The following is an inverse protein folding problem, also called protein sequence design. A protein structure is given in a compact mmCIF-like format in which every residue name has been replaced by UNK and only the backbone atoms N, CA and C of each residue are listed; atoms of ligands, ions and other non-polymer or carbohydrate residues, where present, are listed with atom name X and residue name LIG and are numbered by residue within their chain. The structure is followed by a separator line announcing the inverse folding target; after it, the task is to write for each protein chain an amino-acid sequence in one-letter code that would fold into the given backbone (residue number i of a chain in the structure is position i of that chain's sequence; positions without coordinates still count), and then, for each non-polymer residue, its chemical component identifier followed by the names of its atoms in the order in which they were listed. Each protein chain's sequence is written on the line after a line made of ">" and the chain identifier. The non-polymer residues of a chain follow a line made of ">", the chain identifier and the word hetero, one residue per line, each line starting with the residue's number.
data_IF_291842769961
#
_entry.id   IF_291842769961
#
_cell.length_a   1.000
_cell.length_b   1.000
_cell.length_c   1.000
_cell.angle_alpha   90.00
_cell.angle_beta   90.00
_cell.angle_gamma   90.00
#
_symmetry.space_group_name_H-M   'P 1'
#
loop_
_entity.id
_entity.type
_entity.pdbx_description
1 polymer ?
#
# COMPACT_ATOMS: atom_id res chain seq x y z
N UNK A 1 22.18 -13.95 23.23
CA UNK A 1 22.17 -13.16 21.68
C UNK A 1 23.20 -12.58 21.82
N UNK A 2 24.49 -12.44 22.46
CA UNK A 2 25.81 -12.09 22.85
C UNK A 2 26.60 -12.87 22.58
N UNK A 3 26.82 -14.16 22.47
CA UNK A 3 27.47 -15.23 22.93
C UNK A 3 27.18 -16.13 21.56
N UNK A 4 25.66 -16.48 21.68
CA UNK A 4 25.08 -16.94 20.59
C UNK A 4 24.33 -16.23 19.80
N UNK A 5 24.61 -15.21 18.50
CA UNK A 5 23.73 -14.50 17.61
C UNK A 5 22.85 -15.09 17.12
N UNK A 6 21.86 -14.37 17.04
CA UNK A 6 20.66 -15.14 16.42
C UNK A 6 20.42 -14.84 14.97
N UNK A 7 19.85 -15.80 14.19
CA UNK A 7 19.81 -15.88 12.76
C UNK A 7 19.84 -14.33 12.28
N UNK A 8 18.62 -13.76 12.76
CA UNK A 8 18.07 -12.86 12.33
C UNK A 8 18.51 -11.07 13.05
N UNK A 9 18.82 -9.85 12.80
CA UNK A 9 18.69 -8.98 13.39
C UNK A 9 17.76 -7.87 12.86
N UNK A 10 17.30 -7.42 14.00
CA UNK A 10 16.15 -6.25 13.55
C UNK A 10 16.71 -4.90 13.89
N UNK A 11 17.34 -4.25 13.64
CA UNK A 11 17.87 -3.04 14.29
C UNK A 11 17.49 -1.35 13.22
N UNK A 12 17.63 -0.30 13.81
CA UNK A 12 17.50 1.07 12.88
C UNK A 12 19.38 0.94 12.37
N UNK A 13 19.80 1.82 11.93
CA UNK A 13 20.68 2.76 10.92
C UNK A 13 21.38 2.78 12.12
N UNK A 14 20.86 3.90 12.54
CA UNK A 14 21.22 4.47 14.29
C UNK A 14 22.35 3.71 15.34
N UNK A 15 21.22 2.48 15.80
CA UNK A 15 21.81 1.52 16.73
C UNK A 15 22.69 0.46 15.89
N UNK A 16 23.03 -0.21 14.89
CA UNK A 16 23.99 -0.86 14.25
C UNK A 16 25.34 -0.08 14.02
N UNK A 17 24.91 1.33 14.10
CA UNK A 17 26.31 2.08 14.26
C UNK A 17 27.02 2.21 15.33
N UNK A 18 26.16 2.22 16.24
CA UNK A 18 26.83 1.77 17.92
C UNK A 18 26.98 0.30 18.70
N UNK A 19 26.60 -0.72 17.71
CA UNK A 19 27.01 -1.87 17.33
C UNK A 19 27.96 -2.46 17.11
N UNK A 20 28.34 -1.23 15.83
CA UNK A 20 29.99 -1.67 15.42
C UNK A 20 31.12 -0.70 16.30
N UNK A 21 31.00 -0.17 17.53
CA UNK A 21 31.55 0.81 17.72
C UNK A 21 31.78 0.18 19.39
N UNK A 22 30.92 -0.17 19.87
CA UNK A 22 30.80 -0.63 21.26
C UNK A 22 31.84 -2.41 21.63
N UNK A 23 32.22 -2.05 22.19
CA UNK A 23 33.30 -3.43 22.92
C UNK A 23 32.04 -4.61 23.21
N UNK A 24 30.89 -4.21 23.93
CA UNK A 24 30.15 -5.28 24.72
C UNK A 24 29.34 -6.03 23.30
N UNK A 25 29.58 -5.53 22.11
CA UNK A 25 28.57 -6.33 21.25
C UNK A 25 29.74 -6.55 19.98
N UNK A 26 31.14 -6.04 20.04
CA UNK A 26 31.99 -7.07 19.30
C UNK A 26 32.38 -8.67 19.10
N UNK A 27 31.60 -9.59 19.71
CA UNK A 27 31.71 -10.65 19.65
C UNK A 27 30.79 -10.87 18.70
N UNK A 28 29.69 -10.53 18.63
CA UNK A 28 28.79 -10.63 17.05
C UNK A 28 29.29 -10.84 16.04
N UNK A 29 29.91 -9.65 15.81
CA UNK A 29 30.77 -8.75 14.61
C UNK A 29 31.97 -9.68 14.58
N UNK A 30 32.63 -10.11 15.73
CA UNK A 30 33.70 -11.01 14.80
C UNK A 30 33.63 -12.39 15.07
N UNK A 31 32.41 -12.99 15.35
CA UNK A 31 32.10 -14.13 15.29
C UNK A 31 31.09 -14.01 13.64
N UNK A 32 30.52 -13.31 12.99
CA UNK A 32 29.69 -13.20 12.02
C UNK A 32 30.89 -12.82 10.67
N UNK A 33 32.08 -12.54 11.27
CA UNK A 33 33.11 -11.98 10.34
C UNK A 33 33.90 -13.11 10.00
N UNK A 34 34.52 -14.04 11.25
CA UNK A 34 34.93 -15.51 10.59
C UNK A 34 34.71 -16.13 10.44
N UNK A 35 32.80 -16.40 10.41
CA UNK A 35 32.12 -17.50 9.72
C UNK A 35 31.18 -17.30 8.35
N UNK A 36 31.74 -15.33 7.67
CA UNK A 36 31.17 -15.32 6.70
C UNK A 36 29.61 -15.43 6.73
N UNK A 37 28.76 -14.93 7.98
CA UNK A 37 28.13 -15.50 8.23
C UNK A 37 26.65 -14.22 7.50
N UNK A 38 27.35 -13.12 7.28
CA UNK A 38 25.98 -11.81 6.91
C UNK A 38 25.55 -12.54 5.50
N UNK A 39 24.54 -12.35 5.03
CA UNK A 39 24.52 -13.53 3.65
C UNK A 39 23.05 -12.56 3.24
N UNK A 40 22.62 -11.56 3.83
CA UNK A 40 21.27 -10.94 3.29
C UNK A 40 21.12 -9.30 4.72
N UNK A 41 20.83 -8.12 3.39
CA UNK A 41 20.52 -7.14 3.80
C UNK A 41 19.32 -6.81 3.19
N UNK A 42 17.99 -6.27 4.39
CA UNK A 42 16.72 -6.30 4.08
C UNK A 42 16.32 -4.91 4.76
N UNK A 43 15.75 -3.76 3.85
CA UNK A 43 15.95 -2.43 4.30
C UNK A 43 14.54 -1.75 3.91
N UNK A 44 13.75 -1.77 4.65
CA UNK A 44 12.35 -1.30 4.91
C UNK A 44 12.18 0.21 4.50
N UNK A 45 11.11 0.67 3.51
CA UNK A 45 11.00 1.56 3.49
C UNK A 45 11.75 2.63 2.54
N UNK A 46 12.74 2.06 1.67
CA UNK A 46 13.67 2.13 0.99
C UNK A 46 13.63 3.70 0.17
N UNK A 47 12.32 3.88 -0.01
CA UNK A 47 11.69 5.12 -0.60
C UNK A 47 12.36 6.20 0.43
N UNK A 48 12.21 6.38 1.87
CA UNK A 48 12.58 7.17 2.60
C UNK A 48 13.61 8.01 2.91
N UNK A 49 14.55 6.80 1.78
CA UNK A 49 15.98 7.42 1.72
C UNK A 49 16.77 8.34 0.83
N UNK A 50 16.53 9.82 0.39
CA UNK A 50 16.96 10.45 -0.57
C UNK A 50 17.71 11.16 -0.41
N UNK A 51 18.52 11.64 -1.31
CA UNK A 51 19.88 12.81 -1.44
C UNK A 51 20.69 12.22 -0.18
N UNK A 52 20.73 13.10 1.01
CA UNK A 52 21.73 12.91 1.72
C UNK A 52 22.18 11.89 2.29
N UNK A 53 20.81 11.47 2.81
CA UNK A 53 20.25 10.24 3.51
C UNK A 53 20.32 8.89 3.18
N UNK A 54 20.41 9.00 1.67
CA UNK A 54 20.92 7.67 0.82
C UNK A 54 22.00 7.73 0.66
N UNK A 55 23.04 8.88 0.95
CA UNK A 55 24.64 8.02 0.60
C UNK A 55 25.14 8.09 1.85
N UNK A 56 24.29 8.58 3.10
CA UNK A 56 25.17 8.37 4.36
C UNK A 56 24.79 6.49 4.66
N UNK A 57 23.58 6.10 4.65
CA UNK A 57 22.81 5.23 4.50
C UNK A 57 24.49 3.97 3.71
N UNK A 58 23.86 4.09 2.50
CA UNK A 58 25.24 3.64 1.61
C UNK A 58 27.00 3.73 1.80
N UNK A 59 27.16 4.79 2.78
CA UNK A 59 28.68 4.66 3.63
C UNK A 59 28.11 3.81 4.83
N UNK A 60 27.63 3.84 5.49
CA UNK A 60 27.26 2.97 6.56
C UNK A 60 27.21 1.50 6.30
N UNK A 61 26.40 0.96 5.03
CA UNK A 61 26.54 -0.24 5.13
C UNK A 61 27.48 -0.85 4.65
N UNK A 62 28.32 -0.13 3.45
CA UNK A 62 29.89 -0.30 3.19
C UNK A 62 30.61 -0.52 4.46
N UNK A 63 30.26 -0.26 5.76
CA UNK A 63 31.33 -0.32 6.86
C UNK A 63 30.99 -1.33 7.63
N UNK A 64 29.33 -1.84 7.39
CA UNK A 64 28.74 -2.91 7.99
C UNK A 64 29.51 -4.53 7.55
N UNK A 65 29.05 -4.29 5.70
CA UNK A 65 30.02 -5.45 5.17
C UNK A 65 31.15 -5.56 5.58
N UNK A 66 32.43 -4.42 5.48
CA UNK A 66 33.75 -4.67 5.53
C UNK A 66 33.64 -4.48 7.22
N UNK A 67 32.87 -4.50 8.04
CA UNK A 67 33.27 -4.81 9.48
C UNK A 67 32.77 -6.86 10.01
N UNK A 68 32.28 -6.99 8.77
CA UNK A 68 31.52 -8.60 8.78
C UNK A 68 32.43 -8.97 8.01
N UNK A 69 33.46 -9.03 7.02
CA UNK A 69 34.58 -9.35 6.07
C UNK A 69 33.47 -9.98 4.83
N UNK A 70 32.64 -9.27 4.34
CA UNK A 70 32.05 -10.04 3.13
C UNK A 70 32.18 -8.63 2.72
N UNK A 71 31.83 -8.89 0.95
CA UNK A 71 31.35 -7.97 -0.42
C UNK A 71 30.31 -8.26 -0.70
N UNK A 72 30.25 -6.87 -1.34
CA UNK A 72 28.53 -7.18 -2.17
C UNK A 72 28.13 -8.17 -2.89
N UNK A 73 29.20 -9.00 -3.04
CA UNK A 73 28.58 -10.34 -4.57
C UNK A 73 28.21 -11.42 -3.05
N UNK A 74 28.74 -11.53 -2.14
CA UNK A 74 28.39 -12.83 -0.81
C UNK A 74 26.93 -12.15 -0.26
N UNK A 75 26.24 -11.03 -0.43
CA UNK A 75 25.31 -10.61 0.19
C UNK A 75 24.02 -10.14 -0.46
N UNK A 76 23.37 -10.52 -0.25
CA UNK A 76 21.64 -10.37 -0.91
C UNK A 76 20.96 -9.02 -0.46
N UNK A 77 20.68 -7.99 -1.20
CA UNK A 77 20.04 -6.79 -0.90
C UNK A 77 18.62 -7.11 -1.06
N UNK A 78 18.00 -6.73 -0.05
CA UNK A 78 15.99 -6.74 -0.64
C UNK A 78 15.46 -5.30 0.09
N UNK A 79 15.08 -4.78 -0.64
CA UNK A 79 14.14 -3.30 -0.17
C UNK A 79 13.02 -3.35 -0.28
N UNK A 80 11.95 -2.44 0.48
CA UNK A 80 10.58 -2.53 0.27
C UNK A 80 10.15 -1.11 -0.24
N UNK A 81 9.55 -0.92 -1.44
CA UNK A 81 8.89 0.36 -1.34
C UNK A 81 7.64 0.44 -1.61
N UNK A 82 6.78 0.82 -0.86
CA UNK A 82 5.50 2.00 -1.23
C UNK A 82 5.11 2.68 -2.18
N UNK A 83 5.77 4.01 -2.50
CA UNK A 83 5.24 4.97 -3.15
C UNK A 83 6.23 5.17 -4.82
N UNK A 84 6.90 4.35 -5.26
CA UNK A 84 8.08 4.82 -6.27
C UNK A 84 7.01 4.21 -7.58
N UNK A 85 6.33 4.60 -7.94
CA UNK A 85 4.92 4.57 -8.46
C UNK A 85 5.45 5.56 -9.89
N UNK A 86 5.21 5.57 -11.25
CA UNK A 86 5.71 6.15 -12.87
C UNK A 86 6.46 5.15 -13.47
N UNK A 87 6.48 6.30 -14.82
CA UNK A 87 7.18 5.08 -16.10
C UNK A 87 8.66 5.08 -15.56
N UNK A 88 9.17 6.01 -14.91
CA UNK A 88 10.74 5.96 -14.28
C UNK A 88 11.09 5.38 -13.26
N UNK A 89 9.59 5.20 -12.15
CA UNK A 89 10.22 4.61 -11.01
C UNK A 89 11.26 3.27 -10.71
N UNK A 90 11.04 2.13 -11.42
CA UNK A 90 11.86 1.12 -11.41
C UNK A 90 13.23 1.41 -12.01
N UNK A 91 13.21 2.18 -12.79
CA UNK A 91 14.98 3.00 -13.07
C UNK A 91 15.69 3.65 -11.79
N UNK A 92 14.93 4.41 -11.42
CA UNK A 92 15.32 5.18 -9.81
C UNK A 92 15.74 4.20 -9.14
N UNK A 93 14.87 3.00 -8.80
CA UNK A 93 15.08 2.19 -7.67
C UNK A 93 15.74 1.36 -7.60
N UNK A 94 16.33 0.81 -9.51
CA UNK A 94 17.18 0.37 -9.71
C UNK A 94 18.74 1.13 -8.96
N UNK A 95 18.75 2.33 -9.86
CA UNK A 95 19.67 3.36 -9.60
C UNK A 95 20.11 2.80 -8.20
N UNK A 96 19.31 3.46 -7.12
CA UNK A 96 19.01 3.68 -5.95
C UNK A 96 19.71 2.64 -5.25
N UNK A 97 19.29 1.70 -5.72
CA UNK A 97 19.87 0.24 -4.88
C UNK A 97 21.07 -0.25 -5.32
N UNK A 98 21.71 0.39 -6.62
CA UNK A 98 22.76 -0.14 -6.75
C UNK A 98 23.97 1.12 -6.58
N UNK A 99 23.46 2.04 -6.03
CA UNK A 99 24.42 3.39 -5.85
C UNK A 99 24.61 2.77 -3.79
N UNK A 100 23.55 2.73 -3.44
CA UNK A 100 23.38 1.26 -2.13
C UNK A 100 24.28 0.38 -1.50
N UNK A 101 23.97 -0.59 -2.39
CA UNK A 101 24.73 -2.26 -2.31
C UNK A 101 25.90 -1.86 -2.81
N UNK A 102 26.14 -1.52 -4.10
CA UNK A 102 27.31 -1.18 -4.23
C UNK A 102 27.38 -2.67 -5.83
N UNK A 103 26.25 -3.02 -6.47
CA UNK A 103 25.48 -4.01 -7.07
C UNK A 103 25.65 -3.46 -8.29
N UNK A 104 25.98 -3.77 -10.07
CA UNK A 104 25.57 -3.68 -10.96
C UNK A 104 24.05 -3.48 -10.98
N UNK A 105 23.18 -2.49 -11.92
CA UNK A 105 21.67 -2.40 -12.02
C UNK A 105 21.33 -4.24 -12.89
N UNK A 106 22.20 -4.03 -13.62
CA UNK A 106 21.99 -5.77 -14.28
C UNK A 106 21.59 -6.56 -13.40
N UNK A 107 21.52 -6.51 -11.83
CA UNK A 107 21.47 -7.51 -10.91
C UNK A 107 20.53 -7.58 -9.75
N UNK A 108 19.55 -6.20 -10.26
CA UNK A 108 18.72 -6.15 -9.42
C UNK A 108 17.10 -6.26 -10.23
N UNK A 109 16.54 -6.97 -9.69
CA UNK A 109 15.24 -7.01 -10.30
C UNK A 109 14.76 -6.66 -9.53
N UNK A 110 13.28 -5.72 -9.76
CA UNK A 110 12.06 -4.73 -9.25
C UNK A 110 10.70 -6.20 -9.51
N UNK A 111 10.05 -6.12 -8.38
CA UNK A 111 8.87 -6.76 -8.12
C UNK A 111 8.11 -6.04 -8.04
N UNK A 112 7.27 -5.48 -8.48
CA UNK A 112 5.81 -4.82 -8.99
C UNK A 112 4.78 -5.52 -8.42
N UNK A 113 3.67 -4.82 -7.65
CA UNK A 113 2.29 -5.11 -7.27
C UNK A 113 1.33 -4.44 -8.69
N UNK A 114 0.78 -5.30 -9.51
CA UNK A 114 -0.47 -4.67 -9.89
C UNK A 114 -1.73 -4.69 -9.12
N UNK A 115 -2.77 -3.90 -9.08
CA UNK A 115 -4.03 -3.82 -8.45
C UNK A 115 -4.55 -4.77 -9.74
N UNK A 116 -5.23 -5.78 -8.95
CA UNK A 116 -6.37 -6.58 -9.65
C UNK A 116 -7.57 -6.38 -9.35
N UNK A 117 -8.47 -5.83 -10.19
CA UNK A 117 -9.89 -5.38 -9.85
C UNK A 117 -10.72 -6.09 -10.70
N UNK A 118 -11.80 -7.08 -9.48
CA UNK A 118 -12.50 -7.63 -10.50
C UNK A 118 -12.86 -7.28 -11.38
N UNK A 119 -13.43 -7.82 -12.42
CA UNK A 119 -13.94 -7.66 -13.67
C UNK A 119 -15.80 -8.11 -13.24
N UNK A 120 -16.57 -6.69 -13.60
CA UNK A 120 -18.50 -7.35 -13.46
C UNK A 120 -18.50 -7.56 -14.48
N UNK A 121 -19.97 -8.31 -14.44
CA UNK A 121 -20.60 -8.24 -16.01
C UNK A 121 -21.37 -6.50 -16.05
N UNK A 122 -21.39 -6.47 -17.87
CA UNK A 122 -21.88 -5.49 -17.55
C UNK A 122 -23.16 -4.89 -17.14
N UNK A 123 -23.19 -3.21 -16.54
CA UNK A 123 -24.58 -2.86 -16.00
C UNK A 123 -25.47 -2.86 -16.73
N UNK A 124 -26.57 -3.65 -16.29
CA UNK A 124 -28.27 -3.66 -16.95
C UNK A 124 -28.63 -1.78 -16.85
N UNK A 125 -28.47 -1.18 -16.21
CA UNK A 125 -28.99 0.05 -15.71
C UNK A 125 -30.26 -0.16 -15.45
N UNK A 126 -30.29 -0.63 -15.07
CA UNK A 126 -31.37 -0.99 -13.49
C UNK A 126 -31.70 -0.14 -12.59
N UNK A 127 -32.69 0.79 -12.35
CA UNK A 127 -32.98 2.00 -11.00
C UNK A 127 -33.80 1.24 -10.09
N UNK A 128 -32.58 1.19 -8.96
CA UNK A 128 -33.26 0.55 -7.67
C UNK A 128 -33.09 1.52 -6.73
N UNK A 129 -33.93 2.03 -6.09
CA UNK A 129 -33.88 3.23 -5.04
C UNK A 129 -32.87 2.41 -3.72
N UNK A 130 -31.99 3.39 -3.48
CA UNK A 130 -31.32 3.12 -2.23
C UNK A 130 -31.31 2.22 -1.40
N UNK A 131 -32.98 2.70 -0.59
CA UNK A 131 -33.76 2.44 0.60
C UNK A 131 -33.81 0.91 -0.39
N UNK A 132 -34.52 0.41 -0.85
CA UNK A 132 -34.84 -0.75 -2.07
C UNK A 132 -33.87 -1.97 -1.41
N UNK A 133 -32.37 -1.47 -2.27
CA UNK A 133 -31.15 -1.99 -1.49
C UNK A 133 -30.51 -2.28 -0.50
N UNK A 134 -30.81 -1.18 0.59
CA UNK A 134 -30.11 -1.72 1.75
C UNK A 134 -31.48 -2.45 2.40
N UNK A 135 -32.70 -2.50 2.68
CA UNK A 135 -33.81 -3.59 2.82
C UNK A 135 -33.08 -5.00 2.53
N UNK A 136 -32.49 -5.08 1.44
CA UNK A 136 -32.10 -6.75 1.33
C UNK A 136 -31.43 -7.16 1.93
N UNK A 137 -31.89 -8.32 2.45
CA UNK A 137 -30.85 -8.85 3.99
C UNK A 137 -29.84 -9.47 3.60
N UNK A 138 -29.07 -9.58 4.50
CA UNK A 138 -27.79 -10.12 4.54
C UNK A 138 -27.96 -11.78 4.64
N UNK A 139 -27.10 -12.69 4.14
CA UNK A 139 -27.86 -14.13 3.89
C UNK A 139 -27.22 -14.83 5.02
N UNK A 140 -26.37 -15.07 5.53
CA UNK A 140 -25.82 -15.96 6.56
C UNK A 140 -24.67 -15.09 7.39
N UNK A 141 -23.90 -14.38 6.84
CA UNK A 141 -22.62 -13.78 7.46
C UNK A 141 -23.17 -12.15 7.19
N UNK A 142 -22.71 -11.22 8.52
CA UNK A 142 -22.79 -9.60 7.48
C UNK A 142 -22.24 -9.39 6.90
N UNK A 143 -22.66 -8.48 5.79
CA UNK A 143 -22.43 -7.44 4.76
C UNK A 143 -22.40 -8.96 3.28
N UNK A 144 -22.54 -10.28 3.68
CA UNK A 144 -22.88 -11.26 2.37
C UNK A 144 -24.31 -11.34 2.16
N UNK A 145 -24.33 -10.82 0.74
CA UNK A 145 -25.88 -10.90 0.04
C UNK A 145 -25.62 -11.11 -1.65
N UNK A 146 -25.74 -12.12 -1.79
CA UNK A 146 -25.57 -11.91 -3.51
C UNK A 146 -26.44 -11.20 -4.16
N UNK A 147 -27.78 -10.62 -3.74
CA UNK A 147 -28.69 -10.51 -3.80
C UNK A 147 -28.67 -9.16 -4.23
N UNK A 148 -28.17 -8.46 -2.78
CA UNK A 148 -27.58 -7.38 -2.82
C UNK A 148 -26.55 -6.97 -3.73
N UNK A 149 -25.38 -7.56 -4.05
CA UNK A 149 -24.58 -7.78 -4.93
C UNK A 149 -24.53 -8.09 -6.42
N UNK A 150 -25.98 -8.12 -6.77
CA UNK A 150 -25.96 -8.16 -7.92
C UNK A 150 -27.33 -7.42 -8.66
N UNK A 151 -28.23 -6.32 -7.47
CA UNK A 151 -28.20 -5.17 -7.29
C UNK A 151 -27.58 -3.98 -7.70
N UNK A 152 -26.44 -3.96 -6.59
CA UNK A 152 -25.43 -3.36 -6.93
C UNK A 152 -25.01 -3.17 -8.15
N UNK A 153 -24.50 -4.39 -9.17
CA UNK A 153 -23.65 -4.65 -10.35
C UNK A 153 -24.50 -3.70 -11.60
N UNK A 154 -25.83 -3.88 -11.35
CA UNK A 154 -26.85 -3.44 -12.66
C UNK A 154 -27.28 -1.94 -12.30
N UNK A 155 -27.34 -1.50 -10.47
CA UNK A 155 -27.65 0.02 -10.62
C UNK A 155 -26.49 1.15 -11.30
N UNK A 156 -27.26 2.21 -11.74
CA UNK A 156 -26.29 3.04 -12.40
C UNK A 156 -25.27 3.51 -11.65
N UNK A 157 -25.85 3.94 -10.21
CA UNK A 157 -25.36 4.89 -9.05
C UNK A 157 -23.96 4.08 -8.75
N UNK A 158 -23.98 2.94 -8.38
CA UNK A 158 -22.74 2.08 -7.72
C UNK A 158 -22.33 1.45 -8.77
N UNK A 159 -22.71 2.07 -10.57
CA UNK A 159 -21.57 1.99 -11.28
C UNK A 159 -20.68 2.61 -11.80
N UNK A 160 -21.45 3.79 -11.74
CA UNK A 160 -20.89 5.32 -11.82
C UNK A 160 -19.58 5.77 -10.15
N UNK A 161 -19.94 5.39 -9.46
CA UNK A 161 -19.08 5.72 -8.39
C UNK A 161 -18.08 4.44 -8.75
N UNK A 162 -17.92 3.33 -8.56
CA UNK A 162 -17.11 2.44 -8.80
C UNK A 162 -15.97 3.17 -10.03
N UNK A 163 -16.33 3.06 -10.89
CA UNK A 163 -15.99 3.87 -12.23
C UNK A 163 -15.12 5.09 -11.77
N UNK A 164 -15.94 5.79 -11.48
CA UNK A 164 -14.63 7.07 -10.93
C UNK A 164 -13.91 6.53 -9.81
N UNK A 165 -13.92 5.63 -8.99
CA UNK A 165 -12.89 5.60 -7.68
C UNK A 165 -12.21 4.46 -8.20
N UNK A 166 -12.01 3.30 -9.06
CA UNK A 166 -11.31 2.68 -9.65
C UNK A 166 -10.43 3.19 -11.20
N UNK A 167 -11.26 4.22 -11.59
CA UNK A 167 -10.48 4.65 -13.19
C UNK A 167 -9.40 5.75 -12.80
N UNK A 168 -9.71 6.52 -11.63
CA UNK A 168 -8.79 7.78 -11.10
C UNK A 168 -7.59 7.06 -10.42
N UNK A 169 -6.06 7.60 -10.24
CA UNK A 169 -5.08 7.25 -9.39
C UNK A 169 -5.23 7.78 -8.34
N UNK A 170 -5.70 9.14 -8.21
CA UNK A 170 -5.72 10.05 -7.48
C UNK A 170 -7.19 10.12 -6.28
N UNK A 171 -7.02 10.29 -5.13
CA UNK A 171 -8.48 10.04 -3.95
C UNK A 171 -9.14 11.62 -4.78
N UNK A 172 -10.27 11.20 -4.25
CA UNK A 172 -11.57 12.47 -4.95
C UNK A 172 -11.95 12.75 -3.34
N UNK A 173 -12.61 14.45 -3.71
CA UNK A 173 -13.09 14.14 -2.54
C UNK A 173 -14.68 14.39 -3.10
N UNK A 174 -15.66 14.31 -2.04
CA UNK A 174 -16.38 13.96 -1.53
C UNK A 174 -17.95 14.91 -2.19
N UNK A 175 -17.44 16.06 -2.46
CA UNK A 175 -17.92 16.98 -2.97
C UNK A 175 -18.02 16.75 -4.74
N UNK A 176 -16.98 16.57 -4.91
CA UNK A 176 -16.62 16.41 -6.81
C UNK A 176 -17.52 15.19 -6.99
N UNK A 177 -17.36 14.06 -6.47
CA UNK A 177 -17.81 12.83 -6.58
C UNK A 177 -19.57 13.24 -6.48
N UNK A 178 -20.03 13.76 -5.63
CA UNK A 178 -21.35 13.95 -5.62
C UNK A 178 -21.78 14.71 -6.90
N UNK A 179 -21.38 16.01 -7.16
CA UNK A 179 -21.60 16.32 -8.52
C UNK A 179 -21.53 15.52 -9.76
N UNK A 180 -20.41 15.14 -9.89
CA UNK A 180 -20.57 13.84 -10.87
C UNK A 180 -21.31 12.70 -11.02
N UNK A 181 -21.64 12.64 -9.99
CA UNK A 181 -22.76 11.53 -9.95
C UNK A 181 -23.88 12.22 -10.24
N UNK A 182 -24.21 13.65 -9.80
CA UNK A 182 -25.36 14.10 -10.28
C UNK A 182 -25.54 14.32 -11.54
N UNK A 183 -24.42 14.71 -12.58
CA UNK A 183 -24.49 15.26 -13.49
C UNK A 183 -24.44 13.79 -14.72
N UNK A 184 -24.12 12.54 -13.72
CA UNK A 184 -24.09 11.18 -14.90
C UNK A 184 -25.30 10.69 -15.08
N UNK A 185 -26.01 10.56 -13.60
CA UNK A 185 -27.13 10.31 -13.20
C UNK A 185 -28.50 11.17 -13.87
N UNK A 186 -28.18 12.01 -13.93
CA UNK A 186 -29.34 13.66 -13.87
C UNK A 186 -30.12 13.45 -12.46
N UNK A 187 -29.82 13.55 -11.53
CA UNK A 187 -30.33 13.01 -10.01
C UNK A 187 -29.56 14.29 -9.06
N UNK A 188 -30.15 14.52 -8.24
CA UNK A 188 -29.84 15.52 -7.50
C UNK A 188 -29.71 14.24 -6.18
N UNK A 189 -28.67 13.93 -5.81
CA UNK A 189 -28.17 13.60 -4.48
C UNK A 189 -27.66 14.23 -3.92
N UNK A 190 -27.76 13.95 -2.13
CA UNK A 190 -26.98 15.27 -1.55
C UNK A 190 -25.08 14.34 -1.24
N UNK A 191 -24.68 14.63 -0.20
CA UNK A 191 -23.54 14.34 0.42
C UNK A 191 -23.86 13.01 0.68
N UNK A 192 -24.87 13.29 1.85
CA UNK A 192 -25.09 12.03 2.50
C UNK A 192 -25.60 10.89 1.81
N UNK A 193 -26.16 10.94 0.88
CA UNK A 193 -26.92 10.25 0.04
C UNK A 193 -25.34 9.15 -0.63
N UNK A 194 -24.76 9.61 -1.23
CA UNK A 194 -23.52 9.49 -1.98
C UNK A 194 -22.73 8.50 -0.75
N UNK A 195 -22.54 9.18 0.87
CA UNK A 195 -21.61 8.39 1.64
C UNK A 195 -22.65 6.99 1.76
N UNK A 196 -23.71 7.09 1.95
CA UNK A 196 -24.57 5.96 2.11
C UNK A 196 -24.52 4.48 1.03
N UNK A 197 -24.31 5.53 -0.35
CA UNK A 197 -24.01 4.54 -1.91
C UNK A 197 -22.16 3.57 -1.36
N UNK A 198 -21.32 4.12 -0.75
CA UNK A 198 -20.49 4.09 -0.21
C UNK A 198 -20.56 3.02 0.75
N UNK A 199 -21.14 3.67 1.29
CA UNK A 199 -20.96 2.67 2.80
C UNK A 199 -22.05 1.14 2.02
N UNK A 200 -23.23 1.11 1.26
CA UNK A 200 -23.53 -0.08 1.05
C UNK A 200 -22.27 -1.30 0.38
N UNK A 201 -22.27 -0.54 -1.01
CA UNK A 201 -21.16 -0.51 -1.99
C UNK A 201 -20.07 -1.43 -1.55
N UNK A 202 -19.21 -0.92 0.20
CA UNK A 202 -18.43 -1.48 0.66
C UNK A 202 -18.42 -2.17 1.57
N UNK A 203 -19.38 -2.61 2.08
CA UNK A 203 -20.41 -4.05 3.02
C UNK A 203 -20.71 -4.73 2.29
N UNK A 204 -20.74 -4.94 0.73
CA UNK A 204 -21.58 -5.84 0.24
C UNK A 204 -20.65 -6.44 -0.46
N UNK A 205 -20.28 -8.03 -0.26
CA UNK A 205 -19.83 -9.03 -0.46
C UNK A 205 -20.89 -10.03 -1.51
N UNK A 206 -20.37 -10.67 -2.48
CA UNK A 206 -21.48 -11.77 -3.31
C UNK A 206 -20.96 -13.26 -2.25
N UNK A 207 -20.08 -13.20 -1.90
CA UNK A 207 -20.36 -14.73 -0.69
C UNK A 207 -18.69 -14.33 0.26
N UNK A 208 -18.45 -15.19 1.18
CA UNK A 208 -17.53 -15.03 2.32
C UNK A 208 -15.96 -14.99 1.86
N UNK A 209 -15.66 -15.43 0.55
CA UNK A 209 -14.34 -15.82 -0.02
C UNK A 209 -13.63 -14.21 -0.94
N UNK A 210 -14.62 -13.95 -1.57
CA UNK A 210 -14.96 -12.72 -2.89
C UNK A 210 -14.40 -11.60 -2.11
N UNK A 211 -14.19 -10.57 -2.26
CA UNK A 211 -13.71 -9.00 -2.10
C UNK A 211 -15.51 -8.18 -1.84
N UNK A 212 -15.43 -7.33 -1.19
CA UNK A 212 -16.82 -6.10 -1.41
C UNK A 212 -17.12 -5.70 -2.77
N UNK A 213 -18.18 -5.45 -3.27
CA UNK A 213 -18.45 -4.42 -4.55
C UNK A 213 -17.40 -3.80 -4.27
N UNK A 214 -17.02 -2.63 -3.49
CA UNK A 214 -15.82 -1.62 -3.61
C UNK A 214 -15.02 -1.82 -2.14
N UNK A 215 -14.12 -1.84 -2.33
CA UNK A 215 -12.86 -1.58 -1.41
C UNK A 215 -12.39 -0.39 -1.23
N UNK A 216 -12.92 0.26 -0.11
CA UNK A 216 -12.75 2.14 -0.12
C UNK A 216 -11.61 2.34 1.33
N UNK A 217 -10.85 2.36 0.88
CA UNK A 217 -9.99 3.66 1.83
C UNK A 217 -10.61 5.30 1.58
N UNK A 218 -10.84 5.40 3.12
CA UNK A 218 -11.17 7.19 3.10
C UNK A 218 -10.55 7.73 4.10
N UNK A 219 -9.55 8.98 4.33
CA UNK A 219 -8.95 10.01 4.53
C UNK A 219 -10.56 11.12 5.38
N UNK A 220 -10.45 11.11 6.47
CA UNK A 220 -11.50 11.85 6.82
C UNK A 220 -10.91 13.26 7.81
N UNK A 221 -11.10 14.55 7.33
CA UNK A 221 -10.52 15.69 7.63
C UNK A 221 -11.24 16.18 8.26
N UNK A 222 -10.79 15.90 9.71
CA UNK A 222 -12.00 17.00 10.84
C UNK A 222 -11.52 18.28 11.52
N UNK A 223 -11.91 19.52 10.84
CA UNK A 223 -11.71 20.89 11.73
C UNK A 223 -12.10 21.08 12.92
N UNK A 224 -11.63 21.51 13.48
CA UNK A 224 -12.16 21.80 14.84
C UNK A 224 -12.61 23.33 15.54
N UNK A 225 -13.24 24.20 14.25
CA UNK A 225 -13.85 24.57 14.29
C UNK A 225 -15.20 24.60 13.31
N UNK A 226 -16.44 25.32 13.04
CA UNK A 226 -17.44 24.29 13.09
C UNK A 226 -17.90 24.62 11.36
N UNK A 227 -17.87 23.74 10.51
CA UNK A 227 -17.74 23.76 9.16
C UNK A 227 -17.49 22.19 8.58
N UNK A 228 -18.10 21.60 7.58
CA UNK A 228 -17.82 20.15 7.57
C UNK A 228 -16.15 19.96 7.07
N UNK A 229 -15.31 19.19 7.03
CA UNK A 229 -13.98 19.30 6.82
C UNK A 229 -14.14 18.23 5.30
N UNK A 230 -12.96 18.18 4.53
CA UNK A 230 -13.14 17.70 3.28
C UNK A 230 -12.76 16.28 3.24
N UNK A 231 -13.73 15.12 2.70
CA UNK A 231 -13.62 14.18 2.99
C UNK A 231 -12.87 12.93 1.57
N UNK A 232 -11.97 12.87 1.80
CA UNK A 232 -11.56 12.08 0.61
C UNK A 232 -11.22 10.76 0.30
N UNK A 233 -11.54 10.25 -0.53
CA UNK A 233 -12.28 8.75 -0.57
C UNK A 233 -11.14 7.99 -1.47
N UNK A 234 -10.44 7.12 -1.10
CA UNK A 234 -9.72 6.28 -2.47
C UNK A 234 -10.15 4.90 -2.29
N UNK A 235 -9.87 4.26 -3.49
CA UNK A 235 -10.04 2.69 -3.31
C UNK A 235 -9.25 2.01 -1.75
N UNK A 236 -9.51 1.15 -1.70
CA UNK A 236 -8.61 0.45 -0.60
C UNK A 236 -7.69 -0.77 -1.04
N UNK A 237 -6.13 -0.67 -0.90
CA UNK A 237 -5.02 -1.97 -1.35
C UNK A 237 -5.51 -2.96 -0.87
#
# INVERSE_FOLDING_TARGET
>A
MREEPAPILVTNGTMLEYMMVRQIDAPIIQQSKSQKSLRWIVLDEAHTYVGSQAAELALQLRRVMTAFGVTPDDVRFVATSATIAGSDAEKQLKKFLSELSGIPQERIDVLDGSRVIPELEPCKHVFIPLEEIEQIPDTDMKGVSPERFDALTHSPEAYYLRDMLVTQPNPMKLDDMTQRLNSLTKQHYSQQDVLRWIDVCSGTQPNTKDPAFLKVRAHIFQRNTQGCGPVLIKNAD
#
